data_IF_777312077563
#
_entry.id   IF_777312077563
#
_cell.length_a   1.000
_cell.length_b   1.000
_cell.length_c   1.000
_cell.angle_alpha   90.00
_cell.angle_beta   90.00
_cell.angle_gamma   90.00
#
_symmetry.space_group_name_H-M   'P 1'
#
loop_
_entity.id
_entity.type
_entity.pdbx_description
1 polymer ?
#
# COMPACT_ATOMS: atom_id res chain seq x y z
N UNK A 1 -14.78 12.44 -10.50
CA UNK A 1 -14.41 11.01 -10.41
C UNK A 1 -13.81 10.36 -11.51
N UNK A 2 -12.63 9.31 -11.52
CA UNK A 2 -11.86 9.38 -12.53
C UNK A 2 -13.10 8.32 -13.47
N UNK A 3 -12.11 8.57 -14.55
CA UNK A 3 -13.40 7.93 -15.79
C UNK A 3 -11.99 6.09 -16.57
N UNK A 4 -12.86 5.36 -16.92
CA UNK A 4 -12.35 4.02 -17.52
C UNK A 4 -10.86 4.12 -18.28
N UNK A 5 -10.87 5.17 -18.47
CA UNK A 5 -9.10 5.18 -18.81
C UNK A 5 -8.28 5.08 -18.10
N UNK A 6 -8.56 6.36 -16.84
CA UNK A 6 -7.54 6.41 -15.72
C UNK A 6 -7.39 5.35 -15.50
N UNK A 7 -8.74 4.33 -14.83
CA UNK A 7 -8.58 3.27 -14.09
C UNK A 7 -7.69 2.50 -15.32
N UNK A 8 -8.07 1.88 -15.82
CA UNK A 8 -7.00 0.91 -16.90
C UNK A 8 -5.89 1.67 -16.70
N UNK A 9 -5.32 2.31 -16.80
CA UNK A 9 -3.55 3.15 -16.44
C UNK A 9 -3.36 2.69 -15.33
N UNK A 10 -3.74 2.27 -14.19
CA UNK A 10 -2.96 1.58 -12.65
C UNK A 10 -3.21 -0.17 -13.27
N UNK A 11 -4.31 -0.59 -13.83
CA UNK A 11 -4.51 -1.83 -13.75
C UNK A 11 -3.04 -3.08 -13.58
N UNK A 12 -3.06 -4.06 -12.75
CA UNK A 12 -1.71 -4.30 -12.87
C UNK A 12 -1.85 -5.21 -13.46
N UNK A 13 -0.43 -5.27 -13.70
CA UNK A 13 0.19 -6.80 -15.40
C UNK A 13 -0.61 -7.81 -14.01
N UNK A 14 -1.13 -8.49 -15.64
CA UNK A 14 -0.95 -10.20 -14.66
C UNK A 14 0.23 -11.19 -14.57
N UNK A 15 1.00 -10.75 -15.31
CA UNK A 15 2.48 -11.20 -15.05
C UNK A 15 3.59 -10.52 -14.21
N UNK A 16 2.72 -9.67 -12.77
CA UNK A 16 3.49 -9.01 -12.40
C UNK A 16 5.08 -9.98 -11.58
N UNK A 17 5.85 -9.20 -11.70
CA UNK A 17 7.17 -10.70 -11.63
C UNK A 17 7.94 -9.84 -10.42
N UNK A 18 7.14 -11.26 -9.15
CA UNK A 18 7.75 -11.08 -7.94
C UNK A 18 9.18 -11.10 -7.97
N UNK A 19 9.76 -11.63 -8.75
CA UNK A 19 11.04 -12.38 -8.69
C UNK A 19 12.06 -10.44 -8.97
N UNK A 20 11.60 -10.02 -10.19
CA UNK A 20 12.23 -8.88 -10.57
C UNK A 20 12.36 -7.80 -9.32
N UNK A 21 11.26 -7.71 -8.55
CA UNK A 21 10.93 -6.87 -7.23
C UNK A 21 12.07 -7.21 -6.53
N UNK A 22 12.11 -8.53 -6.10
CA UNK A 22 13.07 -9.19 -5.09
C UNK A 22 14.45 -8.93 -5.75
N UNK A 23 14.82 -8.78 -7.03
CA UNK A 23 15.64 -8.11 -7.26
C UNK A 23 16.36 -6.84 -7.31
N UNK A 24 15.76 -5.60 -7.51
CA UNK A 24 15.91 -4.69 -6.82
C UNK A 24 15.60 -4.49 -5.35
N UNK A 25 15.49 -5.13 -4.31
CA UNK A 25 14.97 -4.88 -3.05
C UNK A 25 16.60 -5.41 -2.83
N UNK A 26 17.19 -6.32 -3.43
CA UNK A 26 18.52 -7.05 -2.89
C UNK A 26 19.77 -5.60 -4.00
N UNK A 27 19.46 -5.56 -4.76
CA UNK A 27 20.27 -4.02 -5.57
C UNK A 27 20.49 -3.03 -4.54
N UNK A 28 19.35 -2.45 -3.37
CA UNK A 28 19.13 -1.93 -2.23
C UNK A 28 19.76 -2.31 -1.80
N UNK A 29 20.14 -3.67 -1.08
CA UNK A 29 20.54 -4.06 0.55
C UNK A 29 22.24 -4.10 0.03
N UNK A 30 22.76 -4.67 -1.03
CA UNK A 30 24.51 -4.53 -1.17
C UNK A 30 24.49 -3.45 -1.50
N UNK A 31 23.93 -2.29 -1.87
CA UNK A 31 24.24 -1.12 -2.58
C UNK A 31 25.56 -0.46 -1.73
N UNK A 32 26.70 -0.13 -1.84
CA UNK A 32 27.43 0.38 -1.28
C UNK A 32 27.53 2.15 -0.94
N UNK A 33 26.96 2.63 -1.67
CA UNK A 33 27.03 3.58 -2.16
C UNK A 33 25.35 4.74 -1.98
N UNK A 34 25.28 5.98 -1.94
CA UNK A 34 23.85 6.78 -2.21
C UNK A 34 23.52 6.14 -3.59
N UNK A 35 24.37 6.78 -4.49
CA UNK A 35 24.28 6.75 -6.19
C UNK A 35 23.32 5.63 -6.04
N UNK A 36 24.16 4.38 -6.50
CA UNK A 36 23.42 2.86 -6.30
C UNK A 36 22.52 2.31 -5.32
N UNK A 37 22.06 3.01 -4.49
CA UNK A 37 21.10 2.30 -3.83
C UNK A 37 19.55 3.86 -3.80
N UNK A 38 19.89 4.95 -4.54
CA UNK A 38 18.93 5.86 -5.21
C UNK A 38 18.28 5.42 -6.03
N UNK A 39 19.30 4.58 -6.71
CA UNK A 39 18.88 4.06 -8.49
C UNK A 39 17.90 2.34 -8.00
N UNK A 40 17.94 2.08 -7.17
CA UNK A 40 17.63 0.72 -6.69
C UNK A 40 16.22 1.63 -6.46
N UNK A 41 15.86 2.38 -5.13
CA UNK A 41 14.88 2.84 -4.74
C UNK A 41 13.88 3.35 -5.84
N UNK A 42 14.66 3.98 -7.01
CA UNK A 42 13.64 4.68 -7.88
C UNK A 42 12.91 3.36 -9.01
N UNK A 43 14.12 2.03 -9.14
CA UNK A 43 13.09 1.18 -9.49
C UNK A 43 12.27 0.45 -8.66
N UNK A 44 12.51 0.57 -7.40
CA UNK A 44 11.30 -0.04 -6.55
C UNK A 44 10.02 1.07 -6.35
N UNK A 45 10.24 1.84 -6.81
CA UNK A 45 9.16 3.35 -6.63
C UNK A 45 8.56 3.11 -8.33
N UNK A 46 9.10 3.11 -9.18
CA UNK A 46 8.69 2.54 -10.50
C UNK A 46 7.86 1.49 -10.52
N UNK A 47 8.18 0.60 -10.38
CA UNK A 47 7.72 -1.07 -10.14
C UNK A 47 6.82 -1.29 -9.06
N UNK A 48 6.15 -0.78 -8.08
CA UNK A 48 4.94 -0.70 -7.35
C UNK A 48 4.10 0.62 -7.41
N UNK A 49 4.47 1.71 -7.48
CA UNK A 49 3.87 2.68 -7.76
C UNK A 49 2.26 2.56 -8.70
N UNK A 50 2.52 1.87 -9.65
CA UNK A 50 0.74 1.48 -10.43
C UNK A 50 0.43 0.50 -9.76
N UNK A 51 0.58 -0.36 -8.87
CA UNK A 51 -0.17 -1.25 -8.13
C UNK A 51 -0.67 -0.79 -7.09
N UNK A 52 0.24 0.39 -6.26
CA UNK A 52 -0.72 1.11 -5.74
C UNK A 52 -2.00 1.62 -5.65
N UNK A 53 -1.62 2.79 -6.92
CA UNK A 53 -2.37 3.53 -7.61
C UNK A 53 -3.97 2.46 -7.82
N UNK A 54 -3.31 1.45 -8.69
CA UNK A 54 -4.39 0.17 -8.90
C UNK A 54 -5.19 -0.45 -7.87
N UNK A 55 -4.52 -0.29 -6.49
CA UNK A 55 -5.24 -0.32 -5.22
C UNK A 55 -6.52 0.54 -4.57
N UNK A 56 -5.64 1.69 -4.50
CA UNK A 56 -5.99 2.97 -4.62
C UNK A 56 -7.92 3.07 -5.20
N UNK A 57 -7.80 2.84 -6.63
CA UNK A 57 -8.71 3.35 -7.27
C UNK A 57 -9.77 2.50 -7.76
N UNK A 58 -9.40 0.99 -6.78
CA UNK A 58 -10.32 0.11 -7.33
C UNK A 58 -10.86 -0.65 -6.37
N UNK A 59 -9.98 -0.67 -4.84
CA UNK A 59 -10.46 -1.39 -3.57
C UNK A 59 -10.60 -0.22 -2.74
N UNK A 60 -10.05 0.76 -2.68
CA UNK A 60 -10.28 2.08 -1.43
C UNK A 60 -10.96 3.30 -2.16
N UNK A 61 -12.10 3.22 -3.35
CA UNK A 61 -12.38 4.47 -3.86
C UNK A 61 -13.30 5.61 -2.53
N UNK A 62 -13.82 4.30 -2.44
CA UNK A 62 -14.80 5.31 -1.41
C UNK A 62 -13.98 6.23 0.29
N UNK A 63 -12.77 5.87 0.54
CA UNK A 63 -12.16 5.98 1.36
C UNK A 63 -11.34 7.00 0.50
N UNK A 64 -10.61 6.95 -0.47
CA UNK A 64 -9.85 8.04 -1.31
C UNK A 64 -11.07 8.98 -1.63
N UNK A 65 -12.28 8.95 -2.01
CA UNK A 65 -13.14 9.99 -2.10
C UNK A 65 -13.64 10.77 -0.75
N UNK A 66 -12.82 10.39 0.61
CA UNK A 66 -13.34 11.36 1.51
C UNK A 66 -12.33 11.47 2.48
N UNK A 67 -11.27 11.51 1.97
CA UNK A 67 -9.94 12.14 2.18
C UNK A 67 -8.93 12.95 1.33
N UNK A 68 -7.73 13.28 1.74
CA UNK A 68 -6.99 14.08 1.00
C UNK A 68 -5.79 12.73 0.38
N UNK A 69 -5.71 13.08 -1.18
CA UNK A 69 -5.17 12.19 -1.73
C UNK A 69 -3.60 11.56 -1.32
N UNK A 70 -2.63 12.99 -1.13
CA UNK A 70 -1.20 12.91 -0.54
C UNK A 70 -1.30 12.01 0.81
N UNK A 71 -2.01 12.39 2.01
CA UNK A 71 -2.18 11.87 2.86
C UNK A 71 -2.09 10.43 3.22
N UNK A 72 -3.30 9.74 2.22
CA UNK A 72 -3.60 8.33 2.21
C UNK A 72 -2.19 7.87 1.67
N UNK A 73 -1.93 8.15 0.34
CA UNK A 73 -0.76 7.64 -0.46
C UNK A 73 0.72 7.79 -0.13
N UNK A 74 0.76 8.33 0.56
CA UNK A 74 2.15 8.90 1.66
C UNK A 74 1.90 7.47 2.92
N UNK A 75 0.66 7.58 3.37
CA UNK A 75 0.73 6.29 4.91
C UNK A 75 0.95 4.92 3.50
N UNK A 76 0.12 4.94 2.96
CA UNK A 76 0.63 3.48 2.19
C UNK A 76 1.82 3.11 1.87
N UNK A 77 2.40 4.49 1.19
CA UNK A 77 4.15 3.91 1.10
C UNK A 77 5.09 3.73 2.31
N UNK A 78 4.48 4.27 3.39
CA UNK A 78 5.36 4.12 4.57
C UNK A 78 5.38 2.99 5.01
N UNK A 79 3.85 2.24 5.09
CA UNK A 79 3.84 1.36 4.97
C UNK A 79 4.48 -0.51 4.44
N UNK A 80 4.46 0.00 2.72
CA UNK A 80 4.95 -0.86 1.88
C UNK A 80 6.06 -0.84 2.04
N UNK A 81 6.99 0.37 2.43
CA UNK A 81 8.63 0.61 2.78
C UNK A 81 8.84 -0.17 3.82
N UNK A 82 8.01 0.14 5.13
CA UNK A 82 8.62 -0.80 6.07
C UNK A 82 8.51 -2.55 5.97
N UNK A 83 7.38 -3.01 4.99
CA UNK A 83 7.34 -4.40 4.82
C UNK A 83 8.11 -5.19 3.44
N UNK A 84 8.58 -3.92 3.00
CA UNK A 84 9.37 -4.39 1.71
C UNK A 84 10.69 -5.76 1.96
N UNK A 85 11.52 -4.80 3.32
CA UNK A 85 12.42 -6.11 3.56
C UNK A 85 12.21 -7.56 3.79
N UNK A 86 10.81 -7.71 4.16
CA UNK A 86 10.61 -8.78 4.42
C UNK A 86 10.17 -9.72 3.31
N UNK A 87 9.97 -9.26 2.43
CA UNK A 87 9.29 -9.39 0.88
C UNK A 87 10.22 -11.18 0.50
N UNK A 88 9.45 -11.84 -0.14
CA UNK A 88 10.15 -13.15 0.08
C UNK A 88 9.21 -13.79 -1.42
N UNK A 89 9.30 -13.83 -2.82
CA UNK A 89 8.63 -14.17 -3.62
C UNK A 89 8.25 -15.59 -3.52
N UNK A 90 9.17 -16.49 -2.84
CA UNK A 90 8.93 -18.31 -2.85
C UNK A 90 7.71 -18.64 -1.39
N UNK A 91 7.62 -17.32 -0.74
CA UNK A 91 6.06 -17.49 -0.02
C UNK A 91 5.16 -16.93 -0.43
N UNK A 92 5.06 -16.52 -1.38
CA UNK A 92 4.19 -16.37 -2.47
C UNK A 92 4.04 -14.53 -3.51
N UNK A 93 3.10 -14.67 -3.82
CA UNK A 93 3.10 -13.28 -4.78
C UNK A 93 3.14 -11.64 -4.33
N UNK A 94 3.78 -11.11 -5.14
CA UNK A 94 3.64 -9.73 -4.39
C UNK A 94 3.16 -9.27 -4.35
N UNK A 95 2.03 -9.33 -5.41
CA UNK A 95 -0.03 -8.76 -4.87
C UNK A 95 -0.84 -8.99 -4.13
N UNK A 96 -0.25 -10.42 -3.64
CA UNK A 96 -0.92 -11.00 -2.48
C UNK A 96 -0.48 -9.94 -0.79
N UNK A 97 1.39 -9.70 -0.60
CA UNK A 97 1.82 -9.44 0.22
C UNK A 97 1.76 -7.94 0.50
N UNK A 98 1.52 -7.48 -0.46
CA UNK A 98 1.80 -5.57 -0.81
C UNK A 98 0.22 -5.56 -0.42
N UNK A 99 -0.86 -6.39 -0.88
CA UNK A 99 -2.40 -6.35 -0.34
C UNK A 99 -2.57 -6.39 0.96
N UNK A 100 -1.89 -6.70 1.90
CA UNK A 100 -1.89 -6.80 3.03
C UNK A 100 -1.17 -5.22 3.89
N UNK A 101 -0.31 -5.00 2.96
CA UNK A 101 0.61 -4.02 3.87
C UNK A 101 -0.37 -2.64 3.50
N UNK A 102 -0.88 -2.69 2.21
CA UNK A 102 -2.08 -1.52 1.73
C UNK A 102 -2.95 -1.87 2.73
N UNK A 103 -3.77 -2.67 2.30
CA UNK A 103 -4.67 -3.04 3.70
C UNK A 103 -4.86 -2.26 4.79
N UNK A 104 -3.63 -2.69 5.38
CA UNK A 104 -3.17 -2.31 7.13
C UNK A 104 -3.31 -0.73 7.13
N UNK A 105 -2.16 0.00 6.23
CA UNK A 105 -2.22 1.35 6.06
C UNK A 105 -3.86 2.13 5.86
N UNK A 106 -4.47 1.71 5.05
CA UNK A 106 -5.66 2.26 5.20
C UNK A 106 -6.23 2.06 6.32
N UNK A 107 -6.41 0.80 6.96
CA UNK A 107 -7.20 0.70 8.21
C UNK A 107 -6.42 1.86 9.04
N UNK A 108 -5.22 1.51 9.66
CA UNK A 108 -4.66 2.59 10.51
C UNK A 108 -4.83 4.10 10.00
N UNK A 109 -4.77 4.69 8.89
CA UNK A 109 -5.14 5.96 8.23
C UNK A 109 -6.50 6.09 8.59
N UNK A 110 -7.54 5.30 8.41
CA UNK A 110 -9.28 5.56 8.63
C UNK A 110 -9.16 5.46 10.26
N UNK A 111 -8.73 4.95 11.06
CA UNK A 111 -9.13 4.82 12.70
C UNK A 111 -8.67 5.78 13.06
N UNK A 112 -7.01 6.74 13.01
CA UNK A 112 -6.60 7.56 13.09
C UNK A 112 -7.57 9.02 12.44
N UNK A 113 -7.96 9.08 11.19
CA UNK A 113 -8.57 9.94 11.05
C UNK A 113 -10.10 10.13 11.94
N UNK A 114 -10.58 8.85 11.95
CA UNK A 114 -12.69 8.64 12.34
C UNK A 114 -12.27 8.68 14.64
N UNK A 115 -11.39 8.17 14.51
CA UNK A 115 -10.74 8.01 16.54
C UNK A 115 -9.82 8.43 16.91
N UNK A 116 -8.85 8.87 16.02
CA UNK A 116 -7.64 9.08 17.01
C UNK A 116 -6.61 8.01 17.39
N UNK A 117 -6.97 7.32 17.08
CA UNK A 117 -6.72 5.74 17.83
C UNK A 117 -6.54 4.74 16.86
N UNK A 118 -5.70 3.19 17.32
CA UNK A 118 -5.30 1.96 16.40
C UNK A 118 -6.50 1.19 16.12
N UNK A 119 -6.26 0.54 15.00
CA UNK A 119 -7.37 -0.13 14.42
C UNK A 119 -8.41 -0.91 15.63
N UNK A 120 -7.32 -1.64 16.38
CA UNK A 120 -7.97 -1.89 17.19
C UNK A 120 -8.96 -1.57 18.48
N UNK A 121 -8.76 -0.32 18.62
CA UNK A 121 -9.59 0.25 19.96
C UNK A 121 -10.79 0.84 18.86
N UNK A 122 -10.46 1.25 17.48
CA UNK A 122 -11.64 2.00 16.27
C UNK A 122 -12.44 0.72 16.46
N UNK A 123 -12.39 -0.60 16.44
CA UNK A 123 -12.96 -1.69 16.59
C UNK A 123 -13.82 -2.11 17.78
N UNK A 124 -13.68 -1.52 18.69
CA UNK A 124 -14.47 -1.55 19.93
C UNK A 124 -14.85 -0.34 19.96
N UNK A 125 -14.98 1.06 19.88
CA UNK A 125 -15.91 1.80 19.46
C UNK A 125 -16.86 2.04 18.53
N UNK A 126 -16.57 1.16 17.65
CA UNK A 126 -17.92 0.58 16.57
C UNK A 126 -18.82 -0.35 17.14
N UNK A 127 -18.39 -1.44 17.90
CA UNK A 127 -18.74 -2.23 18.63
C UNK A 127 -20.01 -1.67 19.94
N UNK A 128 -19.41 -0.92 21.01
CA UNK A 128 -20.58 -0.16 21.27
C UNK A 128 -21.10 0.86 20.84
N UNK A 129 -20.83 1.30 20.05
CA UNK A 129 -21.84 2.47 18.84
C UNK A 129 -22.86 1.17 18.47
N UNK A 130 -22.92 0.29 17.59
CA UNK A 130 -23.41 -0.43 17.55
C UNK A 130 -24.90 -1.15 18.73
N UNK A 131 -23.99 -1.27 19.87
CA UNK A 131 -25.14 -1.54 21.64
C UNK A 131 -26.02 -0.82 21.48
N UNK A 132 -25.40 0.92 21.39
CA UNK A 132 -26.24 1.93 22.17
C UNK A 132 -27.56 2.52 20.99
N UNK A 133 -27.74 1.91 19.56
CA UNK A 133 -27.89 1.98 19.18
C UNK A 133 -29.85 0.98 18.84
N UNK A 134 -29.10 -0.07 19.35
CA UNK A 134 -30.35 -1.43 19.87
C UNK A 134 -31.05 -0.72 20.82
#
# INVERSE_FOLDING_TARGET
MKNSSERKRYKTNPNFDAYLLYSYIQMKRNASDKISRDKADKLIYEYLNNYIMYELYYSYRSTLEKCEFQELYQSLWVEVLADLPRFNPDLGRATTFFRYSIKHAVCIFVSFKKYNTTPYLANQLEKIKKIQQE
#
